data_IF_682190636738
#
_entry.id   IF_682190636738
#
_cell.length_a   1.000
_cell.length_b   1.000
_cell.length_c   1.000
_cell.angle_alpha   90.00
_cell.angle_beta   90.00
_cell.angle_gamma   90.00
#
_symmetry.space_group_name_H-M   'P 1'
#
loop_
_entity.id
_entity.type
_entity.pdbx_description
1 polymer ?
#
# COMPACT_ATOMS: atom_id res chain seq x y z
N UNK A 1 -4.56 33.99 20.01
CA UNK A 1 -3.87 33.15 19.18
C UNK A 1 -3.71 32.00 19.90
N UNK A 2 -5.18 31.03 18.87
CA UNK A 2 -4.51 29.63 19.07
C UNK A 2 -3.18 29.04 19.26
N UNK A 3 -3.24 28.11 20.47
CA UNK A 3 -2.02 27.71 20.33
C UNK A 3 -1.53 27.05 19.28
N UNK A 4 -0.79 26.74 18.64
CA UNK A 4 -0.21 25.80 17.54
C UNK A 4 0.49 24.06 18.60
N UNK A 5 -0.30 24.12 18.52
CA UNK A 5 -0.60 22.18 18.89
C UNK A 5 0.67 21.17 18.14
N UNK A 6 1.88 20.88 19.07
CA UNK A 6 2.98 20.78 18.61
C UNK A 6 2.97 19.59 17.57
N UNK A 7 3.77 19.33 16.50
CA UNK A 7 3.23 18.33 15.68
C UNK A 7 3.28 17.30 16.05
N UNK A 8 2.40 15.94 15.34
CA UNK A 8 2.85 15.07 16.53
C UNK A 8 3.62 13.89 15.42
N UNK A 9 3.85 12.85 16.41
CA UNK A 9 5.21 12.36 15.82
C UNK A 9 4.52 11.10 15.13
N UNK A 10 5.88 11.00 13.78
CA UNK A 10 5.15 9.67 13.05
C UNK A 10 4.88 9.04 13.57
N UNK A 11 5.04 8.09 15.02
CA UNK A 11 4.61 6.65 15.39
C UNK A 11 3.16 7.42 16.17
N UNK A 12 3.25 8.12 16.87
CA UNK A 12 1.30 8.88 16.42
C UNK A 12 0.76 8.93 16.11
N UNK A 13 0.56 9.42 14.81
CA UNK A 13 0.14 8.97 13.69
C UNK A 13 -0.37 7.79 12.80
N UNK A 14 0.38 6.41 13.17
CA UNK A 14 0.52 5.48 12.65
C UNK A 14 -0.61 4.07 14.21
N UNK A 15 -0.41 5.01 14.64
CA UNK A 15 -1.28 4.48 15.91
C UNK A 15 -2.56 5.03 15.88
N UNK A 16 -3.05 6.29 15.71
CA UNK A 16 -3.97 7.20 15.23
C UNK A 16 -4.64 6.40 13.89
N UNK A 17 -3.87 6.13 12.66
CA UNK A 17 -4.53 5.27 12.00
C UNK A 17 -5.05 3.93 12.04
N UNK A 18 -4.39 3.14 12.70
CA UNK A 18 -4.90 2.00 12.85
C UNK A 18 -6.45 2.14 14.00
N UNK A 19 -6.40 3.02 15.11
CA UNK A 19 -7.75 3.29 15.61
C UNK A 19 -8.76 3.83 15.11
N UNK A 20 -8.50 4.48 14.07
CA UNK A 20 -9.24 5.19 13.34
C UNK A 20 -10.11 4.40 12.45
N UNK A 21 -9.54 3.82 12.02
CA UNK A 21 -9.91 2.66 11.02
C UNK A 21 -10.90 1.53 11.69
N UNK A 22 -10.44 1.31 13.27
CA UNK A 22 -11.09 0.40 13.66
C UNK A 22 -12.82 0.97 14.30
N UNK A 23 -12.42 2.12 14.37
CA UNK A 23 -13.27 2.44 15.63
C UNK A 23 -14.40 3.61 14.99
N UNK A 24 -14.02 4.41 13.97
CA UNK A 24 -14.67 5.10 12.96
C UNK A 24 -15.45 4.90 11.92
N UNK A 25 -16.37 5.42 11.29
CA UNK A 25 -17.26 5.52 10.11
C UNK A 25 -16.32 6.06 9.03
N UNK A 26 -14.98 5.60 8.49
CA UNK A 26 -14.53 5.92 7.40
C UNK A 26 -14.57 5.67 6.01
N UNK A 27 -15.79 5.27 5.82
CA UNK A 27 -16.01 4.58 4.55
C UNK A 27 -16.17 6.35 3.43
N UNK A 28 -16.80 6.23 2.29
CA UNK A 28 -17.30 7.33 1.35
C UNK A 28 -18.57 7.14 1.80
N UNK A 29 -19.02 8.44 2.32
CA UNK A 29 -20.17 8.64 2.41
C UNK A 29 -21.19 9.00 1.69
N UNK A 30 -20.66 9.01 0.20
CA UNK A 30 -21.67 8.99 -1.39
C UNK A 30 -21.13 8.12 -2.66
N UNK A 31 -20.25 7.42 -2.37
CA UNK A 31 -19.40 6.73 -3.18
C UNK A 31 -19.08 5.76 -3.18
N UNK A 32 -19.44 5.03 -4.08
CA UNK A 32 -19.45 3.20 -3.68
C UNK A 32 -18.12 2.87 -4.52
N UNK A 33 -18.12 1.44 -4.73
CA UNK A 33 -16.63 1.01 -5.85
C UNK A 33 -17.41 0.79 -7.14
N UNK A 34 -18.30 1.20 -7.76
CA UNK A 34 -18.91 1.02 -8.65
C UNK A 34 -19.59 -0.87 -9.23
N UNK A 35 -18.46 -1.81 -8.25
CA UNK A 35 -19.09 -3.00 -8.56
C UNK A 35 -20.48 -3.26 -8.54
N UNK A 36 -21.43 -2.47 -8.10
CA UNK A 36 -22.95 -2.95 -8.08
C UNK A 36 -22.97 -2.84 -9.11
N UNK A 37 -22.58 -2.19 -10.15
CA UNK A 37 -22.98 -2.53 -11.90
C UNK A 37 -22.88 -3.61 -12.30
N UNK A 38 -21.44 -3.92 -12.13
CA UNK A 38 -20.97 -5.01 -12.41
C UNK A 38 -21.91 -6.44 -12.64
N UNK A 39 -22.72 -7.30 -13.24
CA UNK A 39 -23.26 -8.54 -12.64
C UNK A 39 -22.20 -9.68 -13.94
N UNK A 40 -21.52 -10.78 -12.82
CA UNK A 40 -21.80 -12.10 -14.31
C UNK A 40 -22.87 -12.86 -14.50
N UNK A 41 -22.31 -13.31 -16.05
CA UNK A 41 -23.65 -13.99 -16.34
C UNK A 41 -23.68 -15.10 -15.67
N UNK A 42 -24.48 -15.69 -15.03
CA UNK A 42 -24.39 -16.93 -14.69
C UNK A 42 -24.90 -18.18 -15.85
N UNK A 43 -24.03 -18.82 -15.63
CA UNK A 43 -23.78 -19.99 -16.18
C UNK A 43 -24.73 -21.18 -15.42
N UNK A 44 -25.82 -21.68 -16.15
CA UNK A 44 -26.72 -22.72 -15.35
C UNK A 44 -26.41 -24.10 -15.84
N UNK A 45 -25.69 -24.25 -16.79
CA UNK A 45 -25.08 -25.19 -17.48
C UNK A 45 -23.66 -25.48 -17.73
N UNK A 46 -22.57 -25.57 -16.91
CA UNK A 46 -21.03 -24.81 -16.95
C UNK A 46 -20.45 -26.36 -17.79
N UNK A 47 -20.69 -27.23 -17.74
CA UNK A 47 -20.32 -28.52 -17.77
C UNK A 47 -18.57 -28.53 -17.24
N UNK A 48 -18.48 -28.46 -16.04
CA UNK A 48 -17.09 -28.31 -15.45
C UNK A 48 -17.36 -28.54 -14.05
N UNK A 49 -15.99 -29.39 -13.32
CA UNK A 49 -15.59 -29.69 -12.08
C UNK A 49 -15.42 -28.98 -11.31
N UNK A 50 -16.34 -28.67 -10.07
CA UNK A 50 -15.53 -27.71 -9.01
C UNK A 50 -14.34 -27.96 -8.06
N UNK A 51 -13.70 -28.79 -8.12
CA UNK A 51 -12.61 -29.78 -7.41
C UNK A 51 -11.37 -29.62 -8.49
N UNK A 52 -11.96 -29.17 -10.15
CA UNK A 52 -10.79 -28.85 -11.27
C UNK A 52 -10.02 -27.45 -10.97
N UNK A 53 -10.76 -26.53 -10.91
CA UNK A 53 -10.93 -25.05 -10.57
C UNK A 53 -9.78 -24.61 -9.88
N UNK A 54 -8.56 -24.48 -10.89
CA UNK A 54 -7.04 -23.60 -10.31
C UNK A 54 -7.66 -22.41 -10.26
N UNK A 55 -7.30 -21.69 -9.24
CA UNK A 55 -7.45 -20.50 -8.95
C UNK A 55 -5.76 -19.70 -9.01
N UNK A 56 -4.80 -20.46 -8.95
CA UNK A 56 -3.30 -20.05 -9.03
C UNK A 56 -2.80 -19.27 -10.16
N UNK A 57 -2.27 -18.47 -9.75
CA UNK A 57 -1.71 -17.75 -10.41
C UNK A 57 0.05 -17.50 -10.71
N UNK A 58 0.91 -16.50 -11.36
CA UNK A 58 2.07 -16.47 -11.47
C UNK A 58 2.25 -15.34 -11.54
N UNK A 59 3.01 -14.37 -10.67
CA UNK A 59 3.15 -12.80 -10.53
C UNK A 59 4.51 -12.80 -10.06
N UNK A 60 5.60 -12.01 -10.76
CA UNK A 60 6.74 -11.42 -10.52
C UNK A 60 7.88 -12.81 -9.98
N UNK A 61 7.56 -13.82 -11.18
CA UNK A 61 8.34 -15.41 -10.72
C UNK A 61 7.68 -15.72 -9.25
N UNK A 62 6.92 -15.97 -8.77
CA UNK A 62 6.43 -16.67 -7.57
C UNK A 62 4.75 -17.29 -7.80
N UNK A 63 4.64 -18.52 -7.51
CA UNK A 63 3.17 -18.32 -7.88
C UNK A 63 2.57 -18.45 -6.45
N UNK A 64 1.25 -18.08 -6.53
CA UNK A 64 0.21 -17.99 -5.29
C UNK A 64 -0.92 -19.05 -5.81
N UNK A 65 -1.13 -19.03 -4.49
CA UNK A 65 -2.84 -19.71 -4.62
C UNK A 65 -3.88 -19.15 -5.24
N UNK A 66 -3.88 -17.94 -5.40
CA UNK A 66 -5.14 -17.06 -5.59
C UNK A 66 -5.16 -15.93 -5.87
N UNK A 67 -5.49 -15.20 -6.56
CA UNK A 67 -4.95 -14.11 -7.39
C UNK A 67 -5.56 -12.88 -6.54
N UNK A 68 -5.51 -13.05 -5.03
CA UNK A 68 -6.19 -12.48 -4.09
C UNK A 68 -4.28 -12.06 -3.40
N UNK A 69 -4.43 -10.57 -3.03
CA UNK A 69 -3.00 -9.86 -1.69
C UNK A 69 -3.97 -9.31 -0.49
N UNK A 70 -3.19 -9.08 0.36
CA UNK A 70 -2.84 -8.56 1.86
C UNK A 70 -2.25 -7.47 1.40
N UNK A 71 -3.52 -6.20 1.16
CA UNK A 71 -2.52 -4.91 1.09
C UNK A 71 -1.89 -4.53 2.01
N UNK A 72 -0.91 -3.14 1.65
CA UNK A 72 -0.69 -2.35 2.48
C UNK A 72 -1.30 -1.45 3.71
N UNK A 73 -0.93 -1.94 4.84
CA UNK A 73 -1.85 -1.48 6.17
C UNK A 73 -0.53 -0.20 7.08
N UNK A 74 0.32 -1.06 7.70
CA UNK A 74 1.04 -0.67 9.17
C UNK A 74 2.43 -1.38 9.35
N UNK A 75 2.93 -0.61 10.22
CA UNK A 75 4.35 -0.60 10.60
C UNK A 75 4.86 0.34 11.11
N UNK A 76 6.14 -0.01 12.25
CA UNK A 76 6.15 1.64 12.67
C UNK A 76 6.26 1.98 14.33
N UNK A 77 5.57 0.69 15.06
CA UNK A 77 4.78 0.61 16.39
C UNK A 77 4.82 -1.02 16.55
N UNK A 78 5.18 -1.38 17.85
CA UNK A 78 4.61 -2.40 18.51
C UNK A 78 3.62 -3.20 18.41
N UNK A 79 2.52 -2.06 17.77
CA UNK A 79 1.18 -3.22 17.76
C UNK A 79 1.39 -3.14 16.70
N UNK A 80 2.00 -2.26 15.57
CA UNK A 80 2.15 -2.36 13.99
C UNK A 80 2.66 -3.87 13.86
N UNK A 81 3.98 -4.43 14.78
CA UNK A 81 4.77 -5.45 14.54
C UNK A 81 3.55 -6.91 14.36
N UNK A 82 2.66 -6.59 15.60
CA UNK A 82 1.93 -7.33 15.72
C UNK A 82 1.08 -7.57 14.89
N UNK A 83 0.39 -6.97 14.30
CA UNK A 83 -0.46 -6.87 13.13
C UNK A 83 0.31 -7.30 11.94
N UNK A 84 1.46 -6.80 11.49
CA UNK A 84 2.15 -7.52 10.38
C UNK A 84 2.13 -8.61 10.49
N UNK A 85 2.62 -9.34 11.40
CA UNK A 85 3.30 -10.76 12.12
C UNK A 85 1.83 -11.71 11.47
N UNK A 86 0.88 -11.16 11.79
CA UNK A 86 -0.40 -12.10 11.69
C UNK A 86 -0.86 -12.51 10.56
N UNK A 87 -0.79 -11.13 9.75
CA UNK A 87 -1.17 -11.13 8.41
C UNK A 87 -0.40 -11.66 7.54
N UNK A 88 1.22 -11.93 7.70
CA UNK A 88 2.03 -12.82 7.15
C UNK A 88 1.97 -13.99 7.08
N UNK A 89 1.78 -14.12 8.75
CA UNK A 89 1.35 -15.90 8.99
C UNK A 89 -0.10 -16.74 7.95
N UNK A 90 -0.65 -15.84 7.91
CA UNK A 90 -1.83 -15.84 7.13
C UNK A 90 -2.03 -15.66 5.61
N UNK A 91 -1.12 -15.10 5.48
CA UNK A 91 -0.70 -15.04 3.36
C UNK A 91 0.36 -15.92 3.59
N UNK A 92 1.04 -16.89 4.26
CA UNK A 92 2.19 -17.79 4.09
C UNK A 92 1.14 -19.28 4.20
N UNK A 93 -0.08 -19.08 5.34
CA UNK A 93 -1.02 -20.22 5.20
C UNK A 93 -1.71 -20.20 3.84
N UNK A 94 -2.32 -19.12 3.67
CA UNK A 94 -2.44 -18.86 2.02
C UNK A 94 -2.21 -19.07 0.73
N UNK A 95 -0.85 -18.71 0.63
CA UNK A 95 0.27 -18.64 -0.21
C UNK A 95 -0.58 -17.51 -1.24
N UNK A 96 -0.76 -16.03 -0.48
CA UNK A 96 -1.47 -14.98 -1.29
C UNK A 96 -0.01 -14.11 -0.99
N UNK A 97 -0.13 -12.97 -1.81
CA UNK A 97 0.96 -11.79 -1.55
C UNK A 97 0.46 -10.86 -0.33
N UNK A 98 1.35 -10.43 -0.03
CA UNK A 98 1.12 -9.30 0.87
C UNK A 98 2.21 -8.17 0.87
N UNK A 99 1.56 -6.70 1.19
CA UNK A 99 2.17 -5.63 0.72
C UNK A 99 2.31 -5.05 2.36
N UNK A 100 3.55 -4.81 2.79
CA UNK A 100 3.62 -3.83 3.79
C UNK A 100 3.59 -2.24 3.86
N UNK A 101 3.22 -1.94 5.02
CA UNK A 101 2.80 0.05 5.42
C UNK A 101 4.10 0.44 5.22
N UNK A 102 4.04 1.79 4.76
CA UNK A 102 5.34 2.51 4.28
C UNK A 102 6.22 3.09 5.45
N UNK A 103 7.98 1.97 5.08
CA UNK A 103 8.54 2.47 5.49
C UNK A 103 9.85 3.04 6.10
N UNK A 104 8.88 4.46 5.75
CA UNK A 104 9.58 5.81 5.82
C UNK A 104 10.11 5.54 7.38
N UNK A 105 9.24 5.56 8.22
CA UNK A 105 9.73 5.69 9.39
C UNK A 105 11.11 4.54 9.75
N UNK A 106 11.08 3.05 9.25
CA UNK A 106 12.32 2.53 9.50
C UNK A 106 13.65 2.85 8.90
N UNK A 107 13.22 3.69 7.90
CA UNK A 107 14.48 4.50 6.95
C UNK A 107 14.85 5.62 7.70
N UNK A 108 14.28 6.22 8.19
CA UNK A 108 14.27 7.76 9.12
C UNK A 108 14.89 6.53 10.58
N UNK A 109 14.28 6.11 11.45
CA UNK A 109 14.85 4.98 12.25
C UNK A 109 14.93 4.09 11.95
N UNK A 110 16.26 3.19 12.29
CA UNK A 110 16.51 2.02 11.93
C UNK A 110 16.07 0.95 13.00
N UNK A 111 15.90 1.00 14.35
CA UNK A 111 15.48 0.49 15.27
C UNK A 111 14.44 0.05 15.09
N UNK A 112 13.39 0.98 14.20
CA UNK A 112 11.89 -0.02 14.29
C UNK A 112 11.71 -1.03 12.74
N UNK A 113 12.84 -0.87 12.18
CA UNK A 113 13.00 -2.01 10.41
C UNK A 113 12.47 -3.64 11.70
N UNK A 114 12.03 -3.88 12.92
CA UNK A 114 11.86 -5.65 13.41
C UNK A 114 10.52 -5.13 13.04
N UNK A 115 9.37 -4.19 13.05
CA UNK A 115 8.30 -3.59 13.12
C UNK A 115 7.83 -4.43 12.09
N UNK A 116 8.88 -4.05 10.67
CA UNK A 116 8.05 -4.91 8.97
C UNK A 116 9.18 -6.29 9.00
N UNK A 117 9.71 -7.08 10.01
CA UNK A 117 10.33 -7.94 9.59
C UNK A 117 9.35 -9.16 9.85
N UNK A 118 9.19 -9.87 8.69
CA UNK A 118 8.28 -10.67 8.87
C UNK A 118 8.60 -12.03 7.99
N UNK A 119 9.72 -12.19 7.21
CA UNK A 119 10.43 -13.28 7.02
C UNK A 119 10.23 -14.55 7.74
N UNK A 120 10.68 -14.29 9.29
CA UNK A 120 10.80 -15.49 9.98
C UNK A 120 9.40 -16.22 9.67
N UNK A 121 8.43 -15.76 9.58
CA UNK A 121 6.93 -16.35 9.85
C UNK A 121 6.36 -16.66 8.16
N UNK A 122 6.47 -15.84 7.10
CA UNK A 122 6.57 -16.26 6.06
C UNK A 122 7.73 -15.52 4.97
N UNK A 123 8.45 -17.02 4.66
CA UNK A 123 9.53 -16.84 3.81
C UNK A 123 9.71 -16.97 2.26
N UNK A 124 8.18 -17.85 2.24
CA UNK A 124 8.05 -18.15 0.39
C UNK A 124 6.94 -16.98 -0.23
N UNK A 125 6.14 -16.23 1.02
CA UNK A 125 5.17 -15.02 0.23
C UNK A 125 6.09 -14.26 -1.00
N UNK A 126 5.28 -14.16 -1.89
CA UNK A 126 5.20 -12.67 -2.18
C UNK A 126 4.75 -11.41 -1.94
N UNK A 127 6.09 -11.03 -1.22
CA UNK A 127 6.61 -9.31 -0.10
C UNK A 127 6.33 -8.08 -1.03
N UNK A 128 5.92 -7.40 -0.73
CA UNK A 128 6.34 -6.53 -0.77
C UNK A 128 6.53 -4.78 -0.05
N UNK A 129 7.40 -4.54 -0.31
CA UNK A 129 8.08 -3.31 0.50
C UNK A 129 7.29 -1.56 -0.14
N UNK A 130 7.33 -1.16 0.72
CA UNK A 130 6.03 0.09 0.38
C UNK A 130 6.81 1.78 1.24
N UNK A 131 7.17 2.63 -0.12
CA UNK A 131 7.39 3.92 0.34
C UNK A 131 6.23 4.97 -0.14
N UNK A 132 5.91 5.89 0.08
CA UNK A 132 5.15 7.21 -0.39
C UNK A 132 6.16 7.57 -1.56
N UNK A 133 5.68 7.83 -2.42
CA UNK A 133 6.41 8.25 -3.78
C UNK A 133 6.67 9.73 -3.99
N UNK A 134 5.90 10.78 -3.24
CA UNK A 134 6.05 12.02 -2.51
C UNK A 134 6.98 11.72 -2.18
N UNK A 135 8.27 11.23 -1.22
CA UNK A 135 9.11 11.20 -0.73
C UNK A 135 10.22 11.57 -1.39
N UNK A 136 10.02 11.10 -3.33
CA UNK A 136 11.32 11.39 -4.04
C UNK A 136 11.65 12.75 -4.17
N UNK A 137 10.83 13.92 -3.81
CA UNK A 137 10.89 14.83 -3.83
C UNK A 137 10.75 15.84 -2.49
N UNK A 138 11.46 14.77 -1.77
CA UNK A 138 11.93 15.45 -0.38
C UNK A 138 13.05 14.77 0.17
N UNK A 139 13.74 14.13 -0.82
CA UNK A 139 15.52 13.69 -0.34
C UNK A 139 15.61 12.50 -0.66
N UNK A 140 14.25 11.37 -0.66
CA UNK A 140 14.49 10.09 -0.86
C UNK A 140 15.12 10.04 -2.57
N UNK A 141 15.96 8.83 -2.74
CA UNK A 141 16.63 8.25 -4.15
C UNK A 141 16.40 6.78 -4.26
N UNK A 142 17.47 6.07 -5.61
CA UNK A 142 17.40 4.74 -5.81
C UNK A 142 17.34 3.98 -4.51
N UNK A 143 18.68 4.70 -4.06
CA UNK A 143 19.21 4.49 -2.34
C UNK A 143 17.92 3.79 -1.75
N UNK A 144 17.19 4.79 -0.93
CA UNK A 144 15.99 4.66 -0.01
C UNK A 144 15.25 3.48 -0.52
N UNK A 145 14.62 3.42 -1.72
CA UNK A 145 13.79 2.64 -2.61
C UNK A 145 14.52 1.14 -1.87
N UNK A 146 16.00 0.84 -2.40
CA UNK A 146 16.78 -0.23 -2.66
C UNK A 146 17.01 -0.78 -1.31
N UNK A 147 17.13 0.41 -0.33
CA UNK A 147 17.12 0.02 1.37
C UNK A 147 15.41 -0.41 2.28
N UNK A 148 14.27 -0.27 1.46
CA UNK A 148 13.49 -0.57 1.70
C UNK A 148 13.16 -2.17 1.46
N UNK A 149 13.33 -2.13 -0.10
CA UNK A 149 13.45 -3.78 -0.90
C UNK A 149 14.00 -4.88 0.23
N UNK A 150 15.48 -4.19 0.53
CA UNK A 150 16.38 -5.23 1.15
C UNK A 150 16.21 -5.72 2.84
N UNK A 151 15.50 -4.63 3.23
CA UNK A 151 15.01 -3.84 4.86
C UNK A 151 14.24 -5.53 5.27
N UNK A 152 13.36 -6.15 4.23
CA UNK A 152 12.17 -6.80 4.17
C UNK A 152 12.69 -8.30 3.24
N UNK A 153 13.66 -8.12 2.63
CA UNK A 153 13.79 -9.30 1.34
C UNK A 153 12.81 -8.97 0.59
N UNK A 154 12.33 -7.80 0.34
CA UNK A 154 10.88 -8.08 -0.95
C UNK A 154 10.98 -8.17 -2.07
N UNK A 155 10.19 -8.86 -2.69
CA UNK A 155 9.67 -9.06 -4.11
C UNK A 155 9.73 -8.02 -4.98
N UNK A 156 8.90 -6.94 -4.29
CA UNK A 156 8.43 -5.78 -5.63
C UNK A 156 8.65 -4.54 -4.45
N UNK A 157 8.69 -3.10 -5.05
CA UNK A 157 8.26 -2.41 -4.40
C UNK A 157 6.88 -1.39 -4.72
N UNK A 158 6.06 -1.11 -3.73
CA UNK A 158 5.09 -0.30 -4.05
C UNK A 158 5.39 1.50 -3.61
N UNK A 159 5.11 2.04 -5.06
CA UNK A 159 5.08 3.32 -4.52
C UNK A 159 3.95 4.08 -4.56
N UNK A 160 3.36 4.25 -3.15
CA UNK A 160 1.74 4.65 -2.93
C UNK A 160 2.13 6.37 -3.53
N UNK A 161 0.57 6.48 -4.34
CA UNK A 161 0.36 7.92 -4.41
C UNK A 161 -0.99 7.95 -3.78
N UNK A 162 -1.08 9.54 -2.83
CA UNK A 162 -2.12 9.18 -1.78
C UNK A 162 -1.89 10.98 -1.72
N UNK A 163 -2.20 11.65 -2.69
CA UNK A 163 -1.93 13.01 -2.95
C UNK A 163 -3.05 14.00 -1.92
N UNK A 164 -4.04 13.20 -2.17
CA UNK A 164 -5.08 14.16 -1.61
C UNK A 164 -5.26 13.57 0.21
N UNK A 165 -4.35 12.58 0.77
CA UNK A 165 -4.65 12.54 1.63
C UNK A 165 -3.32 13.36 2.47
N UNK A 166 -2.89 14.04 1.96
CA UNK A 166 -0.97 14.70 2.05
C UNK A 166 -1.87 16.40 1.63
N UNK A 167 -2.43 16.61 1.33
CA UNK A 167 -3.59 17.81 0.97
C UNK A 167 -4.00 17.99 2.23
N UNK A 168 -5.34 16.92 2.63
CA UNK A 168 -5.72 17.39 4.02
C UNK A 168 -5.04 16.57 5.19
N UNK A 169 -4.28 16.08 5.62
CA UNK A 169 -3.27 15.94 6.80
C UNK A 169 -2.82 17.39 7.00
N UNK A 170 -2.65 17.95 8.03
CA UNK A 170 -1.81 18.87 8.17
C UNK A 170 -0.54 19.01 8.49
N UNK A 171 0.57 17.76 8.71
CA UNK A 171 1.59 17.81 8.37
C UNK A 171 2.18 17.00 6.91
N UNK A 172 1.05 17.07 6.00
CA UNK A 172 1.54 16.03 4.69
C UNK A 172 2.32 16.99 3.28
N UNK A 173 2.70 16.42 2.95
CA UNK A 173 4.12 16.82 2.22
C UNK A 173 3.05 16.96 0.86
N UNK A 174 3.44 18.11 0.25
CA UNK A 174 2.16 18.70 -0.67
C UNK A 174 3.01 18.60 -2.10
N UNK A 175 4.09 18.68 -2.15
CA UNK A 175 5.14 18.87 -3.55
C UNK A 175 4.53 17.42 -4.42
N UNK A 176 3.98 17.56 -5.42
CA UNK A 176 3.65 16.25 -6.21
C UNK A 176 4.70 16.58 -7.67
N UNK A 177 4.73 17.94 -7.78
CA UNK A 177 5.61 18.42 -9.17
C UNK A 177 6.78 17.52 -9.53
N UNK A 178 6.82 17.23 -10.73
CA UNK A 178 7.76 16.52 -11.25
C UNK A 178 7.80 15.36 -10.93
N UNK A 179 6.93 14.34 -10.31
CA UNK A 179 7.01 13.29 -9.25
C UNK A 179 7.62 12.26 -10.50
N UNK A 180 6.41 12.15 -11.70
CA UNK A 180 6.60 11.41 -12.61
C UNK A 180 8.25 10.62 -13.05
N UNK A 181 8.72 11.70 -13.74
CA UNK A 181 9.92 11.45 -13.79
C UNK A 181 10.92 11.28 -13.04
N UNK A 182 11.05 10.93 -11.82
CA UNK A 182 11.40 10.38 -10.44
C UNK A 182 10.81 8.71 -10.26
N UNK A 183 9.68 8.45 -10.39
CA UNK A 183 9.22 7.28 -10.59
C UNK A 183 9.74 6.53 -11.62
N UNK A 184 9.50 7.00 -12.78
CA UNK A 184 10.12 6.18 -13.99
C UNK A 184 11.75 5.69 -13.77
N UNK A 185 13.08 6.84 -13.61
CA UNK A 185 14.01 6.43 -12.76
C UNK A 185 14.03 5.37 -12.27
N UNK A 186 13.45 5.43 -10.78
CA UNK A 186 13.27 4.01 -9.86
C UNK A 186 12.47 2.61 -10.57
N UNK A 187 12.16 2.88 -11.42
CA UNK A 187 11.50 1.85 -12.49
C UNK A 187 12.78 1.08 -13.37
N UNK A 188 13.74 2.37 -13.68
CA UNK A 188 14.42 1.39 -14.81
C UNK A 188 15.76 0.99 -14.09
N UNK A 189 16.12 1.84 -12.95
CA UNK A 189 17.32 1.52 -11.88
C UNK A 189 17.27 0.70 -10.57
N UNK A 190 15.81 0.13 -9.80
CA UNK A 190 15.87 -0.54 -9.01
C UNK A 190 15.57 -2.17 -9.74
N UNK A 191 16.03 -2.78 -9.13
CA UNK A 191 16.24 -4.59 -9.39
C UNK A 191 14.90 -5.33 -9.24
N UNK A 192 13.98 -4.95 -8.56
CA UNK A 192 12.89 -5.26 -8.79
C UNK A 192 11.76 -4.72 -9.02
N UNK A 193 10.88 -5.43 -10.09
CA UNK A 193 9.69 -4.51 -10.14
C UNK A 193 8.84 -3.19 -9.27
N UNK A 194 8.56 -2.43 -9.79
CA UNK A 194 8.02 -0.91 -9.24
C UNK A 194 6.46 -1.45 -9.49
N UNK A 195 5.54 -1.30 -8.22
CA UNK A 195 4.30 -1.33 -8.33
C UNK A 195 3.80 0.58 -7.84
N UNK A 196 3.04 1.01 -8.89
CA UNK A 196 2.14 2.10 -8.33
C UNK A 196 0.91 1.88 -7.50
N UNK A 197 0.50 2.38 -6.29
CA UNK A 197 -0.46 2.28 -5.52
C UNK A 197 -1.70 3.93 -5.27
N UNK A 198 -2.94 3.55 -5.49
CA UNK A 198 -3.59 4.48 -4.77
C UNK A 198 -3.78 4.26 -3.57
N UNK A 199 -4.58 4.83 -2.16
CA UNK A 199 -4.55 4.50 -1.07
C UNK A 199 -6.14 4.55 -0.70
N UNK A 200 -7.10 5.19 -1.64
CA UNK A 200 -8.36 5.01 -1.68
C UNK A 200 -9.28 5.82 -2.42
N UNK A 201 -9.11 6.67 -3.60
CA UNK A 201 -9.29 7.45 -4.88
C UNK A 201 -9.08 6.61 -5.61
N UNK A 202 -8.09 5.81 -6.51
CA UNK A 202 -8.19 5.34 -7.35
C UNK A 202 -7.59 6.03 -8.46
N UNK A 203 -7.06 5.99 -9.89
CA UNK A 203 -6.44 6.26 -11.08
C UNK A 203 -7.30 6.45 -11.91
N UNK A 204 -7.07 7.69 -12.70
CA UNK A 204 -7.94 8.20 -13.92
C UNK A 204 -7.19 7.67 -15.15
N UNK A 205 -7.64 7.23 -15.87
CA UNK A 205 -7.44 6.67 -16.77
C UNK A 205 -6.24 7.25 -18.08
N UNK A 206 -5.61 8.34 -17.43
CA UNK A 206 -4.58 9.27 -18.06
C UNK A 206 -3.46 8.82 -17.11
N UNK A 207 -3.45 8.54 -15.38
CA UNK A 207 -2.60 8.57 -14.48
C UNK A 207 -1.83 7.03 -14.73
N UNK A 208 -3.10 6.55 -15.02
CA UNK A 208 -2.67 4.87 -15.02
C UNK A 208 -1.79 4.77 -16.33
N UNK A 209 -2.22 5.02 -17.83
CA UNK A 209 -1.19 5.39 -18.78
C UNK A 209 0.39 6.09 -18.47
N UNK A 210 0.28 6.70 -18.10
CA UNK A 210 1.44 7.93 -17.94
C UNK A 210 2.28 7.01 -16.56
N UNK A 211 2.06 6.51 -15.73
CA UNK A 211 2.52 5.10 -14.90
C UNK A 211 3.29 3.96 -16.02
N UNK A 212 2.00 3.66 -16.34
CA UNK A 212 2.23 2.54 -17.09
C UNK A 212 3.57 2.63 -18.51
N UNK A 213 3.57 3.75 -18.87
CA UNK A 213 4.76 4.29 -19.77
C UNK A 213 5.82 4.49 -19.13
N UNK A 214 5.59 5.11 -17.86
CA UNK A 214 6.73 5.07 -17.02
C UNK A 214 7.59 3.93 -16.92
N UNK A 215 7.18 2.72 -17.01
CA UNK A 215 7.86 1.50 -16.61
C UNK A 215 7.21 0.84 -15.59
N UNK A 216 6.40 1.40 -14.56
CA UNK A 216 5.70 0.45 -13.15
C UNK A 216 4.98 -0.40 -13.89
N UNK A 217 5.21 -2.28 -13.74
CA UNK A 217 5.24 -3.40 -13.56
C UNK A 217 3.68 -3.53 -13.28
N UNK A 218 3.07 -2.95 -12.27
CA UNK A 218 1.73 -3.77 -11.88
C UNK A 218 0.80 -1.81 -11.28
N UNK A 219 -0.34 -2.06 -11.40
CA UNK A 219 -1.35 -0.94 -10.72
C UNK A 219 -2.33 -1.25 -9.89
N UNK A 220 -1.87 -0.89 -8.88
CA UNK A 220 -2.95 -1.47 -7.84
C UNK A 220 -3.74 -0.34 -7.41
N UNK A 221 -5.12 -0.37 -7.71
CA UNK A 221 -6.13 0.59 -8.32
C UNK A 221 -6.11 1.27 -6.82
N UNK A 222 -6.52 0.77 -5.88
CA UNK A 222 -6.81 0.99 -4.32
C UNK A 222 -7.92 1.93 -4.57
N UNK A 223 -9.47 2.06 -5.38
CA UNK A 223 -10.37 2.97 -5.09
C UNK A 223 -11.00 3.14 -4.37
N UNK A 224 -12.00 4.25 -4.85
CA UNK A 224 -12.96 4.35 -3.96
C UNK A 224 -14.00 3.27 -3.45
N UNK A 225 -15.27 3.55 -2.69
CA UNK A 225 -16.15 2.79 -2.08
C UNK A 225 -15.79 1.77 -0.69
N UNK A 226 -14.48 1.80 -0.39
CA UNK A 226 -13.85 1.08 0.75
C UNK A 226 -13.67 2.60 1.59
N UNK A 227 -12.29 2.17 2.27
CA UNK A 227 -11.60 3.06 2.92
C UNK A 227 -11.27 4.62 2.57
N UNK A 228 -11.64 5.44 2.69
CA UNK A 228 -11.71 6.79 2.58
C UNK A 228 -10.65 7.18 3.34
N UNK A 229 -9.09 7.63 3.11
CA UNK A 229 -8.30 7.93 3.67
C UNK A 229 -8.33 9.60 3.96
N UNK A 230 -9.10 10.50 3.22
CA UNK A 230 -9.30 11.50 3.84
C UNK A 230 -10.52 11.61 4.77
N UNK A 231 -11.04 10.76 4.98
CA UNK A 231 -12.03 10.76 6.30
C UNK A 231 -11.58 10.13 7.35
N UNK A 232 -9.89 9.44 7.22
CA UNK A 232 -9.17 9.33 8.52
C UNK A 232 -8.85 10.57 8.64
N UNK A 233 -8.34 11.47 7.83
CA UNK A 233 -7.25 12.59 8.24
C UNK A 233 -8.69 13.29 8.72
N UNK A 234 -10.30 13.60 8.27
CA UNK A 234 -10.98 14.42 8.64
C UNK A 234 -11.05 14.04 10.16
N UNK A 235 -10.95 12.77 10.79
CA UNK A 235 -11.01 12.58 12.14
C UNK A 235 -9.83 12.23 12.62
N UNK A 236 -8.70 12.74 12.31
CA UNK A 236 -7.66 13.53 13.15
C UNK A 236 -7.50 14.44 12.84
N UNK A 237 -8.19 16.12 12.31
CA UNK A 237 -8.00 17.01 12.36
C UNK A 237 -8.75 17.59 13.75
N UNK A 238 -7.82 18.62 14.39
CA UNK A 238 -7.91 18.65 15.32
C UNK A 238 -9.48 19.59 15.06
N UNK A 239 -10.16 19.80 16.41
CA UNK A 239 -11.61 20.45 16.65
C UNK A 239 -11.64 21.78 16.74
#
# INVERSE_FOLDING_TARGET
MPKVTGASTTEQRKDDHIRINLEQDVQFPRLTTGLEHFRFMHQAVPELDLAEIDTGIVLFGKRLSSPILISSMTGGTERAQNINRVLAEAAQEARIALGLGSQRAAIEDPTLAITYDVRAVAPDILLFANLGAVQLNYGYGIDECRRAVEMIQADALILHLNVLQEAVQPEGDGNFSGLLAKIETVCHQLEVPVIAKEVGWGFSPQAARQLADAGVAAIDVAGAGGTSWSEVEYHRAPS
#
